data_IF_769096069726
#
_entry.id   IF_769096069726
#
_cell.length_a   1.000
_cell.length_b   1.000
_cell.length_c   1.000
_cell.angle_alpha   90.00
_cell.angle_beta   90.00
_cell.angle_gamma   90.00
#
_symmetry.space_group_name_H-M   'P 1'
#
loop_
_entity.id
_entity.type
_entity.pdbx_description
1 polymer ?
#
# COMPACT_ATOMS: atom_id res chain seq x y z
N UNK A 1 1.17 30.99 31.70
CA UNK A 1 0.62 31.01 30.15
C UNK A 1 0.84 29.28 29.62
N UNK A 2 -0.13 28.75 29.40
CA UNK A 2 -0.17 27.75 28.73
C UNK A 2 0.48 27.69 27.59
N UNK A 3 1.50 26.83 27.62
CA UNK A 3 2.81 26.28 26.47
C UNK A 3 1.61 25.79 25.33
N UNK A 4 1.15 26.53 24.29
CA UNK A 4 0.15 26.48 23.00
C UNK A 4 1.97 25.41 22.31
N UNK A 5 1.59 23.96 22.59
CA UNK A 5 2.38 22.91 21.47
C UNK A 5 1.78 23.57 20.41
N UNK A 6 2.55 24.03 19.26
CA UNK A 6 2.20 24.65 18.19
C UNK A 6 1.39 22.54 17.55
N UNK A 7 0.52 22.91 17.43
CA UNK A 7 0.15 21.30 16.81
C UNK A 7 0.65 21.71 15.50
N UNK A 8 1.64 19.94 15.38
CA UNK A 8 2.16 19.85 13.91
C UNK A 8 1.53 20.33 13.18
N UNK A 9 1.17 20.60 11.93
CA UNK A 9 0.28 20.86 11.08
C UNK A 9 -0.17 19.24 10.26
N UNK A 10 -1.36 19.32 10.57
CA UNK A 10 -2.24 18.02 10.15
C UNK A 10 -1.80 18.02 8.59
N UNK A 11 -1.25 16.74 8.28
CA UNK A 11 -0.80 16.20 6.66
C UNK A 11 -2.62 16.30 5.84
N UNK A 12 -2.27 17.05 4.86
CA UNK A 12 -3.47 17.37 4.09
C UNK A 12 -2.86 16.70 2.29
N UNK A 13 -4.31 16.19 1.95
CA UNK A 13 -4.67 16.21 0.29
C UNK A 13 -5.65 16.67 -0.22
N UNK A 14 -5.59 17.76 -1.45
CA UNK A 14 -6.36 17.98 -2.61
C UNK A 14 -6.23 17.98 -3.86
N UNK A 15 -7.32 18.18 -4.42
CA UNK A 15 -7.12 17.45 -5.90
C UNK A 15 -6.70 18.96 -6.40
N UNK A 16 -5.63 18.73 -7.38
CA UNK A 16 -5.16 20.27 -8.35
C UNK A 16 -5.46 19.92 -9.37
N UNK A 17 -5.90 18.82 -10.10
CA UNK A 17 -6.43 18.42 -11.37
C UNK A 17 -7.19 17.51 -11.59
N UNK A 18 -8.49 17.16 -12.61
CA UNK A 18 -9.10 16.36 -13.54
C UNK A 18 -9.43 16.75 -14.49
N UNK A 19 -8.71 15.51 -15.00
CA UNK A 19 -8.74 14.73 -16.46
C UNK A 19 -9.25 14.24 -17.00
N UNK A 20 -9.55 13.33 -17.97
CA UNK A 20 -10.49 12.55 -19.07
C UNK A 20 -9.26 11.48 -18.48
N UNK A 21 -8.13 11.14 -18.87
CA UNK A 21 -7.21 10.27 -18.63
C UNK A 21 -6.53 10.10 -17.29
N UNK A 22 -6.67 11.23 -16.51
CA UNK A 22 -6.34 11.19 -14.94
C UNK A 22 -6.36 11.90 -14.09
N UNK A 23 -6.54 12.25 -12.75
CA UNK A 23 -6.22 13.03 -11.42
C UNK A 23 -5.09 12.96 -11.03
N UNK A 24 -5.05 14.49 -10.71
CA UNK A 24 -4.10 14.97 -9.73
C UNK A 24 -4.47 15.40 -8.52
N UNK A 25 -3.67 15.58 -7.58
CA UNK A 25 -3.72 15.73 -6.25
C UNK A 25 -1.86 16.35 -5.81
N UNK A 26 -2.41 17.45 -4.57
CA UNK A 26 -1.42 17.18 -3.84
C UNK A 26 -1.39 17.45 -2.53
N UNK A 27 -0.62 16.82 -2.28
CA UNK A 27 -0.07 15.86 -0.51
C UNK A 27 0.57 16.53 0.09
N UNK A 28 0.71 17.50 1.22
CA UNK A 28 1.11 18.27 2.51
C UNK A 28 1.16 17.23 3.39
N UNK A 29 2.77 16.67 3.39
CA UNK A 29 2.91 15.79 4.55
C UNK A 29 3.97 16.75 5.69
N UNK A 30 3.35 17.02 6.75
CA UNK A 30 3.91 17.93 7.31
C UNK A 30 4.97 19.14 6.85
N UNK A 31 4.84 19.63 5.92
CA UNK A 31 5.47 20.56 5.35
C UNK A 31 6.06 20.00 3.98
N UNK A 32 6.04 18.99 3.62
CA UNK A 32 6.73 18.09 2.43
C UNK A 32 5.68 18.06 1.55
N UNK A 33 5.70 18.81 0.52
CA UNK A 33 4.79 18.78 -0.55
C UNK A 33 5.20 18.11 -1.79
N UNK A 34 4.30 17.14 -1.94
CA UNK A 34 4.45 16.21 -2.99
C UNK A 34 3.20 15.99 -4.08
N UNK A 35 3.51 15.80 -5.05
CA UNK A 35 2.41 15.10 -6.26
C UNK A 35 1.76 14.17 -6.55
N UNK A 36 0.65 13.54 -6.66
CA UNK A 36 0.36 12.31 -6.95
C UNK A 36 -0.28 12.96 -8.19
N UNK A 37 -0.28 11.75 -9.26
CA UNK A 37 -1.15 11.44 -10.51
C UNK A 37 -1.41 10.33 -10.31
N UNK A 38 -3.00 10.22 -10.49
CA UNK A 38 -3.80 8.87 -10.27
C UNK A 38 -4.17 8.32 -11.94
N UNK A 39 -3.88 7.43 -12.33
CA UNK A 39 -4.47 7.22 -13.61
C UNK A 39 -4.36 5.54 -13.52
N UNK A 40 -5.43 5.16 -15.25
CA UNK A 40 -5.21 3.93 -15.94
C UNK A 40 -4.34 4.01 -17.14
N UNK A 41 -4.38 5.21 -17.29
CA UNK A 41 -3.82 5.49 -18.96
C UNK A 41 -2.62 5.56 -19.46
N UNK A 42 -2.12 4.07 -20.45
CA UNK A 42 -1.09 4.06 -20.45
C UNK A 42 -0.09 5.33 -20.97
N UNK A 43 -0.72 6.13 -21.63
CA UNK A 43 0.03 7.47 -22.37
C UNK A 43 0.68 8.55 -21.08
N UNK A 44 -0.53 8.35 -20.38
CA UNK A 44 -0.01 9.36 -19.21
C UNK A 44 1.17 8.22 -17.81
N UNK A 45 1.45 6.72 -18.17
CA UNK A 45 2.01 6.31 -17.02
C UNK A 45 3.21 6.06 -18.08
N UNK A 46 3.40 5.82 -19.44
CA UNK A 46 4.25 6.18 -20.25
C UNK A 46 5.06 7.43 -19.98
N UNK A 47 4.27 8.49 -20.31
CA UNK A 47 4.72 10.16 -20.13
C UNK A 47 5.32 10.10 -18.50
N UNK A 48 4.91 9.96 -17.61
CA UNK A 48 5.81 10.06 -16.09
C UNK A 48 7.33 9.16 -15.89
N UNK A 49 7.06 7.84 -16.68
CA UNK A 49 8.11 7.38 -16.44
C UNK A 49 9.76 7.99 -17.28
N UNK A 50 8.89 8.59 -18.64
CA UNK A 50 9.83 8.98 -19.45
C UNK A 50 10.57 10.58 -18.61
N UNK A 51 9.77 11.15 -18.07
CA UNK A 51 10.06 12.26 -16.88
C UNK A 51 11.35 12.23 -15.91
N UNK A 52 10.80 10.60 -15.09
CA UNK A 52 11.81 10.60 -14.18
C UNK A 52 12.71 10.03 -15.06
N UNK A 53 13.14 9.60 -15.83
CA UNK A 53 14.20 8.73 -16.62
C UNK A 53 15.08 9.91 -16.70
N UNK A 54 14.40 11.03 -17.22
CA UNK A 54 14.75 12.43 -18.16
C UNK A 54 15.30 13.22 -17.12
N UNK A 55 14.79 13.69 -15.77
CA UNK A 55 15.16 14.30 -14.56
C UNK A 55 16.47 13.25 -13.87
N UNK A 56 16.42 11.97 -13.95
CA UNK A 56 17.44 11.11 -13.54
C UNK A 56 18.97 11.42 -14.15
N UNK A 57 18.77 11.72 -14.85
CA UNK A 57 20.31 11.93 -16.07
C UNK A 57 20.76 13.13 -15.28
N UNK A 58 20.16 13.85 -14.89
CA UNK A 58 21.23 15.02 -13.78
C UNK A 58 21.48 14.28 -12.30
N UNK A 59 21.18 13.31 -11.76
CA UNK A 59 21.58 12.65 -10.68
C UNK A 59 23.21 12.36 -10.58
N UNK A 60 23.77 12.39 -9.81
CA UNK A 60 25.02 11.42 -9.57
C UNK A 60 25.23 9.99 -9.34
N UNK A 61 23.64 9.66 -8.77
CA UNK A 61 23.42 8.29 -8.08
C UNK A 61 22.29 7.38 -9.03
N UNK A 62 22.67 6.37 -9.14
CA UNK A 62 21.50 5.29 -9.72
C UNK A 62 19.69 5.77 -9.17
N UNK A 63 19.04 5.75 -10.67
CA UNK A 63 17.74 6.16 -10.07
C UNK A 63 17.65 5.10 -8.95
N UNK A 64 16.57 5.54 -7.85
CA UNK A 64 16.23 4.97 -6.60
C UNK A 64 14.70 5.95 -6.71
N UNK A 65 13.52 4.64 -6.68
CA UNK A 65 12.27 4.46 -6.46
C UNK A 65 11.44 4.13 -5.49
N UNK A 66 10.72 4.52 -4.81
CA UNK A 66 9.47 4.07 -3.34
C UNK A 66 8.35 3.62 -4.63
N UNK A 67 8.08 2.37 -4.04
CA UNK A 67 7.61 1.17 -4.39
C UNK A 67 6.20 1.17 -3.25
N UNK A 68 4.86 1.30 -3.85
CA UNK A 68 3.94 0.83 -3.07
C UNK A 68 2.96 -0.33 -3.90
N UNK A 69 2.26 -1.68 -3.66
CA UNK A 69 1.35 -2.03 -4.05
C UNK A 69 -0.11 -2.48 -3.43
N UNK A 70 -1.10 -2.09 -3.38
CA UNK A 70 -2.49 -2.55 -3.18
C UNK A 70 -3.01 -3.59 -3.72
N UNK A 71 -3.96 -4.02 -3.02
CA UNK A 71 -4.94 -5.83 -3.58
C UNK A 71 -6.35 -5.36 -3.01
N UNK A 72 -7.41 -5.73 -3.32
CA UNK A 72 -8.84 -5.91 -2.95
C UNK A 72 -8.33 -7.34 -2.11
N UNK A 73 -8.48 -7.43 -0.73
CA UNK A 73 -8.84 -8.74 -0.06
C UNK A 73 -10.19 -9.67 -0.59
N UNK A 74 -9.92 -10.82 -1.04
CA UNK A 74 -10.75 -11.50 -1.71
C UNK A 74 -11.01 -12.76 -0.39
N UNK A 75 -12.62 -11.98 0.76
CA UNK A 75 -13.00 -13.45 1.30
C UNK A 75 -13.78 -14.22 0.51
N UNK A 76 -13.27 -15.69 0.87
CA UNK A 76 -14.10 -16.52 0.53
C UNK A 76 -14.54 -17.34 2.04
N UNK A 77 -16.11 -17.29 2.15
CA UNK A 77 -16.41 -18.22 2.84
C UNK A 77 -16.17 -19.19 2.66
N UNK A 78 -15.95 -20.50 3.59
CA UNK A 78 -15.89 -21.77 3.06
C UNK A 78 -17.11 -22.77 3.65
N UNK A 79 -17.85 -22.67 2.72
CA UNK A 79 -19.24 -23.31 2.71
C UNK A 79 -18.78 -25.50 4.18
N UNK A 80 -17.72 -25.13 5.33
CA UNK A 80 -18.24 -26.05 5.69
C UNK A 80 -18.99 -26.32 6.33
N UNK A 81 -20.43 -26.58 5.76
CA UNK A 81 -21.42 -27.15 7.41
C UNK A 81 -21.21 -28.74 6.95
N UNK A 82 -21.05 -29.28 8.56
CA UNK A 82 -21.13 -30.46 8.48
C UNK A 82 -22.67 -31.60 8.14
N UNK A 83 -23.16 -32.46 7.72
CA UNK A 83 -24.47 -32.45 7.65
C UNK A 83 -25.42 -33.03 8.83
N UNK A 84 -25.86 -32.30 9.32
CA UNK A 84 -26.77 -32.23 10.27
C UNK A 84 -27.89 -33.70 10.09
N UNK A 85 -27.65 -34.81 10.95
CA UNK A 85 -28.01 -35.96 10.79
C UNK A 85 -29.40 -36.14 11.82
N UNK A 86 -30.69 -35.81 11.55
CA UNK A 86 -31.77 -35.98 12.71
C UNK A 86 -31.85 -36.61 13.07
N UNK A 87 -31.45 -37.04 14.97
CA UNK A 87 -32.11 -38.28 15.40
C UNK A 87 -33.43 -37.93 15.80
N UNK A 88 -34.55 -38.44 16.10
CA UNK A 88 -35.83 -37.78 16.49
C UNK A 88 -35.61 -38.83 17.81
N UNK A 89 -35.96 -38.79 19.03
CA UNK A 89 -36.28 -39.53 19.83
C UNK A 89 -36.72 -38.34 21.08
N UNK A 90 -38.24 -38.23 21.10
CA UNK A 90 -38.73 -37.66 22.63
C UNK A 90 -38.77 -38.81 23.38
N UNK A 91 -38.72 -38.15 24.72
CA UNK A 91 -39.87 -37.44 25.53
C UNK A 91 -39.55 -36.36 26.63
N UNK A 92 -40.23 -36.87 28.02
CA UNK A 92 -41.31 -35.79 28.06
C UNK A 92 -41.34 -34.63 29.10
N UNK A 93 -42.60 -33.82 28.94
CA UNK A 93 -42.72 -32.56 30.12
C UNK A 93 -41.96 -32.48 31.37
N UNK A 94 -41.23 -31.66 31.92
CA UNK A 94 -41.64 -31.09 33.17
C UNK A 94 -40.88 -29.50 33.52
N UNK A 95 -41.66 -28.82 33.21
CA UNK A 95 -41.12 -27.22 33.66
C UNK A 95 -40.65 -27.17 35.14
N UNK A 96 -39.31 -26.45 34.80
CA UNK A 96 -38.16 -25.62 35.55
C UNK A 96 -37.91 -24.41 35.06
N UNK A 97 -38.50 -22.92 35.42
CA UNK A 97 -37.45 -21.86 35.02
C UNK A 97 -35.89 -21.84 35.54
N UNK A 98 -34.83 -22.02 34.99
CA UNK A 98 -33.69 -21.37 34.67
C UNK A 98 -32.90 -21.64 33.79
N UNK A 99 -32.94 -20.76 32.60
CA UNK A 99 -32.07 -20.75 31.62
C UNK A 99 -30.87 -20.37 31.98
N UNK A 100 -29.93 -20.87 31.67
CA UNK A 100 -28.29 -19.89 31.61
C UNK A 100 -28.18 -19.10 30.48
N UNK A 101 -27.34 -18.05 31.04
CA UNK A 101 -27.95 -17.17 29.54
C UNK A 101 -27.01 -17.99 28.10
N UNK A 102 -27.87 -17.70 26.82
CA UNK A 102 -27.38 -18.64 25.91
C UNK A 102 -26.31 -17.34 25.13
N UNK A 103 -25.16 -18.39 25.64
CA UNK A 103 -23.61 -17.41 24.84
C UNK A 103 -23.74 -17.87 23.75
N UNK A 104 -23.92 -16.97 22.75
CA UNK A 104 -23.53 -16.53 21.47
C UNK A 104 -22.56 -16.74 21.07
N UNK A 105 -22.25 -17.86 20.97
CA UNK A 105 -20.82 -18.39 20.23
C UNK A 105 -21.00 -17.93 18.79
N UNK A 106 -20.40 -16.82 18.69
CA UNK A 106 -20.13 -16.43 17.31
C UNK A 106 -19.55 -17.08 16.30
N UNK A 107 -19.92 -18.49 16.05
CA UNK A 107 -19.79 -19.37 15.20
C UNK A 107 -19.45 -18.44 13.39
N UNK A 108 -18.94 -17.71 13.27
CA UNK A 108 -18.48 -17.18 12.02
C UNK A 108 -17.15 -17.98 11.55
N UNK A 109 -17.19 -18.81 10.72
CA UNK A 109 -16.76 -19.55 10.14
C UNK A 109 -15.20 -18.75 10.16
N UNK A 110 -13.98 -19.31 10.28
CA UNK A 110 -12.44 -19.04 9.73
C UNK A 110 -12.18 -18.30 8.83
N UNK A 111 -12.56 -16.61 8.68
CA UNK A 111 -12.50 -15.88 7.50
C UNK A 111 -11.04 -16.11 6.83
N UNK A 112 -10.72 -17.04 5.76
CA UNK A 112 -9.47 -16.98 4.71
C UNK A 112 -9.13 -16.48 3.56
N UNK A 113 -8.31 -15.13 4.12
CA UNK A 113 -7.95 -14.15 2.87
C UNK A 113 -6.99 -15.14 2.03
N UNK A 114 -7.95 -15.39 0.46
CA UNK A 114 -7.54 -16.51 -0.55
C UNK A 114 -6.29 -15.35 -0.95
N UNK A 115 -5.15 -16.43 -1.15
CA UNK A 115 -3.59 -15.83 -1.81
C UNK A 115 -3.55 -15.25 -3.11
N UNK A 116 -5.29 -15.50 -3.61
CA UNK A 116 -4.90 -15.24 -5.04
C UNK A 116 -5.97 -14.17 -5.65
N UNK A 117 -5.70 -12.78 -4.37
CA UNK A 117 -5.73 -11.51 -5.10
C UNK A 117 -5.04 -10.62 -5.48
N UNK A 118 -5.56 -10.36 -7.39
CA UNK A 118 -4.10 -9.80 -7.91
C UNK A 118 -3.73 -8.51 -7.98
N UNK A 119 -3.15 -7.67 -7.69
CA UNK A 119 -2.19 -6.43 -7.39
C UNK A 119 -3.27 -5.81 -8.47
N UNK A 120 -4.31 -4.45 -7.48
CA UNK A 120 -5.03 -3.67 -8.42
C UNK A 120 -4.50 -2.19 -8.34
N UNK A 121 -3.33 -2.45 -7.98
CA UNK A 121 -2.75 -0.90 -8.10
C UNK A 121 -0.97 -0.80 -7.96
N UNK A 122 -0.74 -0.05 -8.27
CA UNK A 122 0.99 0.00 -8.30
C UNK A 122 0.98 1.25 -8.27
N UNK A 123 2.05 2.08 -7.35
CA UNK A 123 2.46 2.90 -6.65
C UNK A 123 3.76 2.98 -7.09
N UNK A 124 4.57 4.41 -7.69
CA UNK A 124 5.77 4.38 -7.73
C UNK A 124 5.95 6.06 -7.24
N UNK A 125 7.19 5.95 -7.12
CA UNK A 125 7.69 7.66 -6.37
C UNK A 125 9.08 7.91 -6.00
N UNK A 126 9.48 8.92 -7.50
CA UNK A 126 10.81 10.02 -7.36
C UNK A 126 10.70 11.19 -7.25
N UNK A 127 11.23 11.78 -6.15
CA UNK A 127 11.66 13.02 -5.71
C UNK A 127 10.37 12.91 -5.09
N UNK A 128 9.62 14.29 -5.42
CA UNK A 128 8.24 14.97 -5.14
C UNK A 128 7.44 15.02 -5.94
N UNK A 129 7.18 13.26 -6.95
CA UNK A 129 6.42 12.82 -8.03
C UNK A 129 6.07 11.64 -7.93
N UNK A 130 4.82 10.85 -7.48
CA UNK A 130 4.34 10.03 -7.05
C UNK A 130 3.57 9.47 -8.24
N UNK A 131 3.14 8.23 -8.69
CA UNK A 131 1.77 7.97 -9.59
C UNK A 131 1.35 6.90 -9.06
N UNK A 132 0.13 6.51 -9.15
CA UNK A 132 -0.53 5.40 -8.92
C UNK A 132 -1.49 5.23 -9.90
N UNK A 133 -1.39 3.86 -10.60
CA UNK A 133 -1.56 3.14 -11.41
C UNK A 133 -2.77 2.23 -11.41
N UNK A 134 -3.60 2.57 -11.81
CA UNK A 134 -5.05 1.41 -11.46
C UNK A 134 -5.17 0.63 -12.28
N UNK A 135 -3.85 -0.38 -11.87
CA UNK A 135 -3.83 -2.08 -12.70
C UNK A 135 -4.70 -2.43 -12.92
N UNK A 136 -6.09 -2.71 -12.40
CA UNK A 136 -7.66 -3.66 -12.84
C UNK A 136 -8.12 -2.92 -13.66
N UNK A 137 -7.85 -1.62 -14.23
CA UNK A 137 -8.49 -0.72 -14.94
C UNK A 137 -7.84 0.11 -16.36
N UNK A 138 -6.33 -0.40 -15.94
CA UNK A 138 -5.73 -0.38 -16.91
C UNK A 138 -5.07 -1.85 -18.00
N UNK A 139 -6.00 -1.62 -19.44
CA UNK A 139 -5.62 -2.75 -20.14
C UNK A 139 -4.61 -3.36 -20.60
N UNK A 140 -3.70 -2.53 -21.23
CA UNK A 140 -2.75 -2.56 -21.25
C UNK A 140 -1.66 -2.03 -20.62
N UNK A 141 -0.20 -2.16 -19.64
CA UNK A 141 0.48 -1.51 -19.13
C UNK A 141 2.10 -1.29 -20.33
N UNK A 142 2.48 -0.14 -20.82
CA UNK A 142 3.19 0.43 -21.42
C UNK A 142 4.56 -0.41 -21.66
N UNK A 143 5.11 -0.39 -22.52
CA UNK A 143 6.63 -1.17 -22.44
C UNK A 143 7.78 -0.61 -22.03
N UNK A 144 7.10 0.42 -22.06
CA UNK A 144 8.54 1.67 -21.07
C UNK A 144 8.34 1.24 -19.70
N UNK A 145 6.93 1.16 -19.28
CA UNK A 145 7.31 1.06 -17.55
C UNK A 145 7.32 -0.56 -17.21
N UNK A 146 7.14 -1.44 -18.40
CA UNK A 146 8.03 -3.00 -18.21
C UNK A 146 9.11 -2.87 -18.28
N UNK A 147 10.03 -1.99 -19.04
CA UNK A 147 11.44 -1.91 -18.91
C UNK A 147 11.89 -1.22 -17.67
N UNK A 148 11.54 -0.63 -17.20
CA UNK A 148 11.85 0.28 -16.21
C UNK A 148 11.87 -0.37 -15.08
N UNK A 149 10.60 -0.98 -14.54
CA UNK A 149 10.54 -1.82 -13.52
C UNK A 149 11.74 -3.12 -13.64
N UNK A 150 12.08 -3.78 -15.06
CA UNK A 150 12.92 -4.84 -14.81
C UNK A 150 14.42 -4.18 -15.27
N UNK A 151 14.51 -2.80 -15.41
CA UNK A 151 15.86 -2.38 -15.42
C UNK A 151 16.93 -2.57 -13.72
N UNK A 152 17.99 -3.01 -14.40
CA UNK A 152 18.81 -3.37 -12.54
C UNK A 152 19.74 -2.30 -12.72
N UNK A 153 19.58 -1.38 -12.89
CA UNK A 153 20.32 0.02 -12.86
C UNK A 153 19.10 0.42 -11.91
N UNK A 154 18.00 0.74 -11.91
CA UNK A 154 17.45 0.84 -11.40
C UNK A 154 16.68 0.29 -9.45
N UNK A 155 16.63 0.89 -9.17
CA UNK A 155 16.65 0.32 -7.47
C UNK A 155 14.84 0.37 -6.41
N UNK A 156 14.27 -0.04 -6.70
CA UNK A 156 12.75 0.10 -6.09
C UNK A 156 12.97 -0.45 -4.61
N UNK A 157 12.75 0.50 -4.01
CA UNK A 157 12.73 0.37 -2.32
C UNK A 157 10.92 0.45 -1.86
N UNK A 158 10.71 -0.84 -0.94
CA UNK A 158 9.54 -0.53 -0.35
C UNK A 158 8.92 -0.94 1.48
N UNK A 159 8.06 -0.59 1.61
CA UNK A 159 7.88 -1.18 3.27
C UNK A 159 6.94 -2.49 3.52
N UNK A 160 7.91 -3.50 3.79
CA UNK A 160 7.09 -4.87 3.59
C UNK A 160 6.30 -5.31 2.47
N UNK A 161 7.34 -5.35 1.35
CA UNK A 161 7.14 -5.55 -0.08
C UNK A 161 7.21 -6.92 -0.37
N UNK A 162 6.72 -7.59 0.66
CA UNK A 162 7.08 -9.64 0.67
C UNK A 162 5.77 -9.64 -0.30
N UNK A 163 4.78 -9.45 -0.66
CA UNK A 163 3.86 -10.30 -1.59
C UNK A 163 3.64 -9.43 -3.00
N UNK A 164 4.58 -7.61 -2.78
CA UNK A 164 4.23 -6.99 -3.76
C UNK A 164 4.98 -7.22 -5.38
N UNK A 165 6.13 -7.78 -5.31
CA UNK A 165 6.70 -8.78 -6.57
C UNK A 165 5.70 -9.92 -7.36
N UNK A 166 5.51 -10.90 -5.96
CA UNK A 166 4.33 -12.00 -6.26
C UNK A 166 3.06 -11.46 -6.75
N UNK A 167 2.38 -10.59 -6.20
CA UNK A 167 1.30 -10.18 -6.78
C UNK A 167 1.37 -9.34 -8.13
N UNK A 168 2.02 -8.53 -8.70
CA UNK A 168 2.58 -7.83 -9.61
C UNK A 168 2.71 -9.09 -10.98
N UNK A 169 3.67 -9.89 -10.39
CA UNK A 169 4.36 -11.24 -11.39
C UNK A 169 3.43 -12.18 -11.48
N UNK A 170 1.97 -12.16 -10.31
CA UNK A 170 0.97 -13.07 -10.89
C UNK A 170 -0.43 -12.11 -11.41
N UNK A 171 -0.65 -11.25 -11.21
CA UNK A 171 -1.25 -10.34 -12.31
C UNK A 171 -2.00 -11.10 -13.39
N UNK A 172 -2.73 -10.21 -14.42
CA UNK A 172 -2.70 -10.50 -15.53
C UNK A 172 -1.49 -9.80 -16.69
N UNK A 173 -1.19 -8.46 -15.73
CA UNK A 173 -0.17 -7.52 -16.24
C UNK A 173 1.30 -8.27 -16.25
N UNK A 174 1.66 -9.24 -15.60
CA UNK A 174 2.78 -10.07 -15.52
C UNK A 174 3.91 -9.09 -15.06
N UNK A 175 4.13 -8.31 -14.28
CA UNK A 175 4.79 -7.05 -13.84
C UNK A 175 5.74 -7.51 -12.90
N UNK A 176 7.16 -7.78 -13.49
CA UNK A 176 8.45 -7.81 -12.97
C UNK A 176 9.54 -6.85 -12.46
N UNK A 177 9.79 -6.59 -10.92
CA UNK A 177 10.21 -5.56 -10.11
C UNK A 177 11.37 -6.42 -10.20
N UNK A 178 12.59 -6.14 -10.94
CA UNK A 178 14.06 -6.99 -10.81
C UNK A 178 14.90 -6.66 -9.48
N UNK A 179 15.14 -5.72 -9.18
CA UNK A 179 15.82 -4.81 -7.39
C UNK A 179 14.50 -4.41 -6.95
N UNK A 180 13.92 -4.87 -6.20
CA UNK A 180 13.25 -4.40 -5.46
C UNK A 180 13.71 -5.19 -3.60
N UNK A 181 13.72 -3.78 -2.83
CA UNK A 181 15.22 -3.67 -1.78
C UNK A 181 13.30 -3.83 -0.51
N UNK A 182 13.61 -4.91 0.56
CA UNK A 182 12.73 -4.58 1.30
C UNK A 182 13.20 -3.66 2.87
N UNK A 183 12.49 -2.30 3.02
CA UNK A 183 13.76 -1.05 3.69
C UNK A 183 13.59 -1.73 4.95
N UNK A 184 13.11 -2.36 5.13
CA UNK A 184 13.09 -2.77 7.20
C UNK A 184 14.36 -3.48 7.27
N UNK A 185 15.23 -4.23 6.07
CA UNK A 185 16.24 -5.19 6.07
C UNK A 185 17.60 -3.98 6.06
N UNK A 186 17.37 -2.82 5.86
CA UNK A 186 18.28 -1.92 5.48
C UNK A 186 18.48 -0.94 6.35
N UNK A 187 17.33 -0.36 6.68
CA UNK A 187 16.69 0.77 7.54
C UNK A 187 17.80 0.50 8.93
N UNK A 188 18.20 1.81 9.98
CA UNK A 188 18.80 1.76 11.50
C UNK A 188 18.31 2.43 12.30
N UNK A 189 18.10 2.43 13.37
CA UNK A 189 17.47 3.45 14.20
C UNK A 189 18.70 4.96 14.75
N UNK A 190 18.01 5.57 15.19
CA UNK A 190 19.10 6.69 15.47
C UNK A 190 20.37 6.44 16.43
N UNK A 191 20.39 4.75 16.74
CA UNK A 191 21.89 4.49 17.19
C UNK A 191 22.42 3.38 16.74
N UNK A 192 22.45 3.50 15.11
CA UNK A 192 22.81 2.85 14.57
C UNK A 192 22.73 1.39 13.89
N UNK A 193 21.42 0.79 14.97
CA UNK A 193 21.20 -0.60 14.94
C UNK A 193 20.00 -1.00 14.37
N UNK A 194 19.80 -2.22 13.64
CA UNK A 194 18.94 -2.95 12.34
C UNK A 194 18.12 -3.58 13.32
N UNK A 195 17.19 -2.15 14.10
CA UNK A 195 16.15 -2.87 15.25
C UNK A 195 14.91 -2.85 14.32
N UNK A 196 14.50 -2.38 13.37
CA UNK A 196 13.00 -1.68 12.91
C UNK A 196 12.38 -3.20 12.35
N UNK A 197 12.75 -4.04 12.41
CA UNK A 197 12.10 -5.25 11.88
C UNK A 197 11.32 -5.94 13.52
N UNK A 198 9.97 -5.56 12.25
CA UNK A 198 8.57 -5.50 13.63
C UNK A 198 8.04 -4.26 13.59
N UNK A 199 8.36 -3.28 13.53
CA UNK A 199 8.01 -2.08 13.87
C UNK A 199 6.94 -1.91 12.52
N UNK A 200 5.57 -0.97 12.94
CA UNK A 200 5.00 -0.60 12.10
C UNK A 200 5.41 0.85 10.94
N UNK A 201 4.66 0.23 10.32
CA UNK A 201 5.02 1.95 9.00
C UNK A 201 4.50 3.56 10.14
N UNK A 202 4.11 3.30 10.71
CA UNK A 202 4.18 4.84 11.97
C UNK A 202 5.50 4.83 12.47
N UNK A 203 6.27 4.05 12.88
CA UNK A 203 7.31 3.69 14.02
C UNK A 203 8.03 3.64 13.02
N UNK A 204 8.48 3.56 11.58
CA UNK A 204 9.46 4.02 10.62
C UNK A 204 9.82 5.25 10.53
N UNK A 205 8.62 5.54 10.01
CA UNK A 205 8.74 7.09 9.52
C UNK A 205 8.71 8.20 10.46
N UNK A 206 8.17 8.08 11.43
CA UNK A 206 8.44 8.44 12.72
C UNK A 206 9.91 8.69 13.61
N UNK A 207 10.28 7.95 13.64
CA UNK A 207 12.23 7.70 13.89
C UNK A 207 13.06 8.12 13.05
N UNK A 208 12.67 7.90 11.57
CA UNK A 208 13.82 7.96 10.53
C UNK A 208 13.13 9.94 9.40
N UNK A 209 11.84 9.85 9.79
CA UNK A 209 11.51 11.23 8.89
C UNK A 209 11.01 12.61 9.63
N UNK A 210 10.35 11.93 10.88
CA UNK A 210 9.85 12.91 12.37
C UNK A 210 8.43 13.05 11.77
N UNK A 211 7.60 12.31 11.12
CA UNK A 211 6.32 12.28 10.68
C UNK A 211 5.61 11.83 11.71
N UNK A 212 5.32 12.49 12.53
CA UNK A 212 4.89 11.95 14.24
C UNK A 212 3.18 11.78 14.14
N UNK A 213 2.77 9.85 14.47
CA UNK A 213 1.39 10.14 14.07
C UNK A 213 0.72 9.62 12.41
N UNK A 214 1.73 9.88 12.03
CA UNK A 214 1.31 8.85 10.95
C UNK A 214 1.45 7.40 10.45
N UNK A 215 0.09 6.47 10.08
CA UNK A 215 -0.04 5.88 9.97
C UNK A 215 -0.81 4.82 8.67
N UNK A 216 -0.52 3.79 8.41
CA UNK A 216 -1.62 3.34 7.36
C UNK A 216 -2.56 3.14 7.57
N UNK A 217 -4.33 2.99 7.52
CA UNK A 217 -5.35 3.28 8.33
C UNK A 217 -5.48 1.33 7.98
N UNK A 218 -6.18 0.59 8.95
CA UNK A 218 -6.24 -0.82 8.52
C UNK A 218 -7.22 -1.06 7.79
N UNK A 219 -8.64 -0.03 7.67
CA UNK A 219 -9.88 -0.21 7.05
C UNK A 219 -9.70 0.25 5.77
N UNK A 220 -8.68 1.27 5.25
CA UNK A 220 -8.44 1.36 3.83
C UNK A 220 -7.37 0.78 3.13
N UNK A 221 -6.49 0.11 4.34
CA UNK A 221 -5.54 -1.29 3.36
C UNK A 221 -6.21 -1.94 3.17
N UNK A 222 -7.81 -2.90 3.77
CA UNK A 222 -8.29 -4.14 3.22
C UNK A 222 -9.67 -3.34 2.61
N UNK A 223 -9.28 -2.26 2.27
CA UNK A 223 -10.64 -1.70 1.49
C UNK A 223 -10.58 -2.23 -0.38
N UNK A 224 -11.62 -1.87 -0.77
CA UNK A 224 -11.76 -2.10 -2.62
C UNK A 224 -11.37 -1.45 -2.78
N UNK A 225 -9.99 -1.70 -3.87
CA UNK A 225 -8.93 -1.45 -4.47
C UNK A 225 -9.14 -0.95 -5.74
N UNK A 226 -10.16 -2.01 -6.52
CA UNK A 226 -10.50 -1.90 -7.44
C UNK A 226 -11.09 -1.26 -7.79
N UNK A 227 -11.51 -0.80 -6.96
CA UNK A 227 -12.79 0.32 -7.59
C UNK A 227 -12.48 1.91 -8.35
N UNK A 228 -13.40 2.42 -9.60
CA UNK A 228 -12.67 2.98 -10.44
C UNK A 228 -12.40 4.36 -10.15
N UNK A 229 -12.92 5.02 -9.65
CA UNK A 229 -12.66 6.25 -8.76
C UNK A 229 -11.73 5.70 -7.08
N UNK A 230 -10.88 5.92 -6.42
CA UNK A 230 -9.79 5.87 -5.79
C UNK A 230 -10.46 6.69 -4.34
N UNK A 231 -10.97 7.00 -3.31
CA UNK A 231 -11.22 7.70 -2.55
C UNK A 231 -9.91 8.57 -1.74
N UNK A 232 -10.01 10.00 -1.22
CA UNK A 232 -8.73 10.54 -1.09
C UNK A 232 -7.89 9.68 0.35
N UNK A 233 -8.50 8.70 0.72
CA UNK A 233 -8.22 7.97 1.97
C UNK A 233 -6.94 7.05 1.04
N UNK A 234 -7.77 6.49 0.02
CA UNK A 234 -6.97 5.24 -0.52
C UNK A 234 -5.55 6.32 -1.43
N UNK A 235 -5.80 7.40 -1.86
CA UNK A 235 -5.17 7.62 -2.96
C UNK A 235 -3.60 8.39 -1.87
N UNK A 236 -3.91 8.50 -0.19
CA UNK A 236 -3.24 9.51 0.41
C UNK A 236 -2.30 8.58 0.88
N UNK A 237 -2.88 7.46 1.46
CA UNK A 237 -2.27 6.13 2.29
C UNK A 237 -1.31 5.16 0.72
N UNK A 238 -2.03 5.17 -0.32
CA UNK A 238 -0.89 4.69 -1.24
C UNK A 238 -0.23 5.01 -1.60
N UNK A 239 -0.10 7.01 -1.66
CA UNK A 239 0.71 7.88 -2.51
C UNK A 239 2.05 8.30 -1.31
N UNK A 240 1.72 7.69 0.38
CA UNK A 240 2.16 8.28 1.40
C UNK A 240 3.18 7.22 1.45
N UNK A 241 2.77 5.35 1.19
CA UNK A 241 3.80 4.39 1.07
C UNK A 241 5.29 4.71 0.40
N UNK A 242 4.36 5.00 -0.84
CA UNK A 242 5.52 5.01 -1.91
C UNK A 242 6.48 6.28 -1.10
N UNK A 243 6.08 6.99 -1.31
CA UNK A 243 6.55 8.20 -1.14
C UNK A 243 8.11 8.29 0.07
N UNK A 244 6.87 7.81 1.46
CA UNK A 244 8.30 7.37 2.52
C UNK A 244 9.11 6.78 2.17
N UNK A 245 8.53 5.24 1.60
CA UNK A 245 9.81 3.79 1.33
C UNK A 245 10.88 5.25 0.04
N UNK A 246 10.89 5.77 -1.16
CA UNK A 246 11.40 6.44 -0.70
C UNK A 246 12.36 7.31 -0.55
N UNK A 247 11.79 8.12 0.53
CA UNK A 247 12.82 9.23 1.41
C UNK A 247 13.72 8.38 2.06
N UNK A 248 13.21 7.38 2.80
CA UNK A 248 13.95 6.52 3.45
C UNK A 248 14.85 5.76 2.99
N UNK A 249 14.59 5.20 1.36
CA UNK A 249 15.55 4.93 0.78
C UNK A 249 16.94 5.69 0.64
N UNK A 250 16.34 6.85 0.74
CA UNK A 250 17.42 8.21 0.21
C UNK A 250 18.12 8.19 1.54
N UNK A 251 17.51 8.25 2.44
CA UNK A 251 18.33 8.64 3.76
C UNK A 251 18.99 7.77 4.18
N UNK A 252 19.07 6.14 3.82
CA UNK A 252 20.12 5.09 3.63
C UNK A 252 21.01 4.69 2.47
N UNK A 253 20.93 5.86 1.52
CA UNK A 253 22.04 6.00 0.51
C UNK A 253 21.57 4.29 -0.30
N UNK A 254 20.17 3.54 -0.61
CA UNK A 254 19.71 2.01 -0.77
C UNK A 254 20.45 2.05 -2.53
N UNK A 255 20.58 2.99 -2.86
CA UNK A 255 20.97 3.19 -4.45
C UNK A 255 22.58 2.34 -4.51
N UNK A 256 22.94 2.43 -3.22
CA UNK A 256 24.58 1.93 -3.65
C UNK A 256 24.91 0.22 -2.73
N UNK A 257 23.61 -0.04 -2.31
CA UNK A 257 23.44 -1.76 -2.02
C UNK A 257 23.32 -2.77 -3.09
#
# INVERSE_FOLDING_TARGET
>A
KVNAKSMAPTPTIRTIGSYATQQRFSVDLFGDVFNVTVTADPSVIGQWVHDVLFSSRRSSHPLLVGVGVQWTPFVSYRSDSPPVSYRSDSPPDSYCSDSPPVRYRSNSPPVRYRSNAEADTLQLCVGNRCIIIQLSHCHRVPLVLRRFLADPDNTFVGVRNYQDAKKLKGSRHQLEIVRLLELIEHVVDSRGRKCLKGCSFGVIVEENLGYQGLGLDSEVSRSNWSVENLSYDQIFQASIDAYCSFKLGVLDHLWEV
#
